data_IF_604290430872
#
_entry.id   IF_604290430872
#
_cell.length_a   1.000
_cell.length_b   1.000
_cell.length_c   1.000
_cell.angle_alpha   90.00
_cell.angle_beta   90.00
_cell.angle_gamma   90.00
#
_symmetry.space_group_name_H-M   'P 1'
#
loop_
_entity.id
_entity.type
_entity.pdbx_description
1 polymer ?
#
# COMPACT_ATOMS: atom_id res chain seq x y z
N UNK A 1 -5.98 1.72 3.33
CA UNK A 1 -7.59 2.46 4.14
C UNK A 1 -8.65 2.72 3.24
N UNK A 2 -10.17 2.69 3.50
CA UNK A 2 -11.04 2.97 2.19
C UNK A 2 -10.73 4.28 2.73
N UNK A 3 -10.87 5.27 1.78
CA UNK A 3 -10.84 6.95 2.04
C UNK A 3 -12.60 7.23 2.33
N UNK A 4 -13.50 6.30 2.33
CA UNK A 4 -14.94 6.59 2.65
C UNK A 4 -15.16 6.13 3.72
N UNK A 5 -14.41 5.45 4.71
CA UNK A 5 -14.85 5.24 5.90
C UNK A 5 -13.14 5.11 6.84
N UNK A 6 -12.82 5.80 6.89
CA UNK A 6 -10.84 6.02 7.27
C UNK A 6 -10.21 5.82 8.73
N UNK A 7 -11.62 6.08 9.43
CA UNK A 7 -11.43 5.48 10.82
C UNK A 7 -11.32 4.37 11.18
N UNK A 8 -12.32 3.45 10.61
CA UNK A 8 -13.04 2.34 10.45
C UNK A 8 -11.86 1.21 9.99
N UNK A 9 -11.48 1.56 9.03
CA UNK A 9 -10.46 1.11 8.16
C UNK A 9 -8.87 0.39 9.04
N UNK A 10 -8.93 0.61 9.92
CA UNK A 10 -7.51 0.20 10.98
C UNK A 10 -7.93 -0.82 11.51
N UNK A 11 -6.94 -1.52 11.52
CA UNK A 11 -6.66 -3.34 13.46
C UNK A 11 -6.54 -2.09 13.92
N UNK A 12 -7.46 -2.79 15.17
CA UNK A 12 -7.39 -1.89 16.57
C UNK A 12 -5.55 -1.90 16.71
N UNK A 13 -4.79 -3.32 16.84
CA UNK A 13 -3.90 -4.24 17.52
C UNK A 13 -2.76 -3.03 16.44
N UNK A 14 -3.26 -2.15 15.87
CA UNK A 14 -1.69 -1.79 14.18
C UNK A 14 -1.12 -1.15 15.46
N UNK A 15 -1.73 0.16 16.00
CA UNK A 15 -1.50 1.27 16.63
C UNK A 15 -0.24 1.20 18.10
N UNK A 16 -0.48 -0.03 18.69
CA UNK A 16 0.22 -1.14 19.55
C UNK A 16 1.45 -1.50 18.99
N UNK A 17 1.46 -2.40 17.46
CA UNK A 17 2.27 -2.65 17.21
C UNK A 17 2.97 -1.29 16.10
N UNK A 18 3.06 -0.40 16.08
CA UNK A 18 3.86 0.71 15.32
C UNK A 18 4.70 1.06 16.51
N UNK A 19 3.96 1.42 17.78
CA UNK A 19 4.82 1.67 18.98
C UNK A 19 6.02 0.27 19.23
N UNK A 20 5.45 -0.42 19.61
CA UNK A 20 6.53 -1.29 20.25
C UNK A 20 7.81 -2.12 19.43
N UNK A 21 6.63 -2.13 18.32
CA UNK A 21 8.20 -2.39 17.45
C UNK A 21 8.82 -1.23 15.91
N UNK A 22 8.68 -0.29 17.24
CA UNK A 22 9.17 1.29 16.27
C UNK A 22 9.13 1.50 15.03
N UNK A 23 7.99 1.04 14.26
CA UNK A 23 8.16 0.85 13.02
C UNK A 23 7.73 2.07 12.09
N UNK A 24 8.31 2.82 11.07
CA UNK A 24 7.31 3.51 10.39
C UNK A 24 6.27 3.49 9.42
N UNK A 25 5.12 4.29 9.87
CA UNK A 25 3.96 4.20 9.38
C UNK A 25 3.51 5.06 7.99
N UNK A 26 3.07 4.16 6.81
CA UNK A 26 2.72 4.55 5.60
C UNK A 26 1.28 3.90 5.56
N UNK A 27 0.89 5.54 5.25
CA UNK A 27 -0.95 4.90 4.99
C UNK A 27 -1.51 5.16 3.13
N UNK A 28 -2.05 4.37 3.18
CA UNK A 28 -2.61 4.55 1.68
C UNK A 28 -4.15 4.66 1.60
N UNK A 29 -4.89 5.82 1.12
CA UNK A 29 -6.32 5.81 1.13
C UNK A 29 -6.71 5.35 -0.42
N UNK A 30 -8.02 4.56 -0.29
CA UNK A 30 -8.54 3.32 -1.70
C UNK A 30 -9.78 4.48 -1.59
N UNK A 31 -9.98 4.29 -2.67
CA UNK A 31 -11.60 4.90 -3.42
C UNK A 31 -11.48 6.12 -3.03
N UNK A 32 -10.18 7.16 -3.45
CA UNK A 32 -9.91 8.37 -3.36
C UNK A 32 -11.34 9.25 -4.63
N UNK A 33 -11.45 8.52 -5.19
CA UNK A 33 -12.94 8.86 -6.54
C UNK A 33 -13.90 9.01 -5.93
N UNK A 34 -14.26 8.00 -4.62
CA UNK A 34 -15.55 8.11 -4.14
C UNK A 34 -15.54 9.65 -2.97
N UNK A 35 -14.73 10.20 -2.89
CA UNK A 35 -14.44 11.77 -1.96
C UNK A 35 -14.05 12.92 -2.65
N UNK A 36 -15.06 14.04 -2.42
CA UNK A 36 -14.57 15.11 -2.68
C UNK A 36 -13.08 15.87 -2.20
N UNK A 37 -12.68 16.54 -3.05
CA UNK A 37 -11.36 17.07 -2.53
C UNK A 37 -10.83 18.23 -1.19
N UNK A 38 -12.20 18.37 -0.74
CA UNK A 38 -12.59 18.81 0.53
C UNK A 38 -12.85 18.00 1.70
N UNK A 39 -12.93 16.50 1.20
CA UNK A 39 -13.08 15.29 2.11
C UNK A 39 -11.65 14.84 2.10
N UNK A 40 -10.94 14.84 0.91
CA UNK A 40 -9.60 14.46 0.78
C UNK A 40 -8.58 14.99 1.87
N UNK A 41 -8.74 16.78 1.86
CA UNK A 41 -8.09 17.54 2.56
C UNK A 41 -8.15 17.21 4.24
N UNK A 42 -9.34 16.97 4.71
CA UNK A 42 -10.09 17.07 6.14
C UNK A 42 -9.32 15.48 6.48
N UNK A 43 -9.47 14.29 5.28
CA UNK A 43 -8.71 13.01 6.36
C UNK A 43 -6.74 13.36 6.23
N UNK A 44 -6.85 14.32 5.22
CA UNK A 44 -5.05 14.07 5.46
C UNK A 44 -4.98 15.27 6.59
N UNK A 45 -5.65 15.84 6.79
CA UNK A 45 -4.92 16.71 8.20
C UNK A 45 -5.61 16.35 9.42
N UNK A 46 -6.33 15.11 9.43
CA UNK A 46 -6.65 14.48 10.41
C UNK A 46 -5.37 13.38 10.40
N UNK A 47 -5.30 12.45 9.48
CA UNK A 47 -3.80 11.78 9.05
C UNK A 47 -2.74 12.45 9.98
N UNK A 48 -2.39 13.36 9.52
CA UNK A 48 -1.33 14.06 10.12
C UNK A 48 -1.32 14.17 11.62
N UNK A 49 -2.44 14.93 12.06
CA UNK A 49 -2.17 15.26 13.44
C UNK A 49 -2.42 13.89 14.29
N UNK A 50 -2.50 12.52 13.91
CA UNK A 50 -3.35 11.55 14.46
C UNK A 50 -2.27 10.45 14.12
N UNK A 51 -2.04 10.12 13.19
CA UNK A 51 -1.27 8.87 12.75
C UNK A 51 0.48 9.08 12.01
N UNK A 52 0.46 9.88 10.97
CA UNK A 52 1.64 10.16 10.38
C UNK A 52 2.26 11.47 9.68
N UNK A 53 3.33 12.07 9.55
CA UNK A 53 3.72 13.00 8.79
C UNK A 53 3.12 12.50 6.99
N UNK A 54 3.02 14.07 6.29
CA UNK A 54 2.40 14.10 5.35
C UNK A 54 2.78 13.43 4.29
N UNK A 55 4.34 13.39 4.01
CA UNK A 55 5.24 12.85 3.19
C UNK A 55 4.71 10.79 2.92
N UNK A 56 4.19 10.56 4.11
CA UNK A 56 3.79 9.48 4.50
C UNK A 56 2.18 8.89 4.16
N UNK A 57 1.35 9.95 3.06
CA UNK A 57 -0.02 10.08 2.64
C UNK A 57 -0.19 10.11 1.17
N UNK A 58 -0.68 9.27 1.14
CA UNK A 58 -0.88 8.35 -0.60
C UNK A 58 -2.54 8.25 -0.25
N UNK A 59 -3.52 8.90 -1.65
CA UNK A 59 -4.52 8.85 -1.74
C UNK A 59 -4.39 8.45 -3.46
N UNK A 60 -5.03 7.16 -3.75
CA UNK A 60 -5.17 6.63 -4.92
C UNK A 60 -6.41 6.39 -5.36
N UNK A 61 -7.07 6.18 -6.60
CA UNK A 61 -7.93 5.79 -7.01
C UNK A 61 -7.25 4.49 -7.42
N UNK A 62 -8.19 3.54 -7.21
CA UNK A 62 -8.04 1.80 -7.67
C UNK A 62 -8.62 1.20 -8.85
N UNK A 63 -9.69 2.52 -9.49
CA UNK A 63 -10.88 2.10 -10.47
C UNK A 63 -9.62 1.70 -11.68
N UNK A 64 -9.97 0.82 -12.46
CA UNK A 64 -9.51 0.67 -13.86
C UNK A 64 -7.83 0.32 -13.52
N UNK A 65 -7.27 -0.36 -12.44
CA UNK A 65 -5.96 -0.40 -12.42
C UNK A 65 -5.31 -0.98 -13.64
N UNK A 66 -6.32 -2.09 -14.62
CA UNK A 66 -6.23 -2.75 -15.85
C UNK A 66 -6.25 -1.58 -16.97
N UNK A 67 -6.46 -0.54 -16.87
CA UNK A 67 -6.92 0.44 -18.07
C UNK A 67 -6.43 1.96 -17.87
N UNK A 68 -5.92 2.28 -16.56
CA UNK A 68 -5.06 3.28 -15.91
C UNK A 68 -3.47 3.57 -16.91
N UNK A 69 -3.26 4.58 -17.35
CA UNK A 69 -1.90 4.96 -18.27
C UNK A 69 -1.42 4.41 -16.84
N UNK A 70 0.46 3.53 -17.85
CA UNK A 70 1.10 3.78 -16.83
C UNK A 70 2.21 4.53 -16.21
N UNK A 71 1.92 5.76 -16.29
CA UNK A 71 2.70 7.21 -16.04
C UNK A 71 2.22 7.66 -14.54
N UNK A 72 0.59 7.43 -14.19
CA UNK A 72 0.16 8.03 -13.06
C UNK A 72 0.41 7.06 -12.23
N UNK A 73 0.35 5.27 -12.72
CA UNK A 73 0.04 4.46 -11.53
C UNK A 73 1.41 4.12 -11.28
N UNK A 74 2.52 4.32 -12.13
CA UNK A 74 4.18 4.56 -11.45
C UNK A 74 4.52 5.73 -10.61
N UNK A 75 3.69 6.96 -10.58
CA UNK A 75 4.47 7.75 -9.84
C UNK A 75 3.89 7.45 -8.51
N UNK A 76 2.67 7.47 -7.98
CA UNK A 76 2.18 6.90 -6.29
C UNK A 76 3.30 5.25 -6.15
N UNK A 77 3.48 4.23 -7.04
CA UNK A 77 4.24 3.00 -6.45
C UNK A 77 5.94 3.47 -6.29
N UNK A 78 6.33 4.46 -7.32
CA UNK A 78 7.25 5.02 -6.74
C UNK A 78 7.68 5.78 -5.89
N UNK A 79 7.00 6.56 -5.50
CA UNK A 79 6.79 8.00 -4.32
C UNK A 79 6.99 6.43 -2.90
N UNK A 80 5.86 5.73 -3.24
CA UNK A 80 5.63 4.53 -2.00
C UNK A 80 7.07 4.04 -1.96
N UNK A 81 7.73 3.49 -3.07
CA UNK A 81 9.10 2.88 -2.97
C UNK A 81 9.89 3.78 -2.31
N UNK A 82 10.18 5.11 -2.83
CA UNK A 82 10.96 6.00 -2.10
C UNK A 82 11.12 6.52 -0.70
N UNK A 83 9.45 6.52 -0.32
CA UNK A 83 9.56 6.57 0.98
C UNK A 83 9.78 5.13 2.12
N UNK A 84 9.57 4.13 1.52
CA UNK A 84 10.12 2.78 2.03
C UNK A 84 11.41 2.65 2.14
N UNK A 85 12.19 3.01 1.38
CA UNK A 85 13.58 2.57 1.13
C UNK A 85 13.79 4.14 2.36
N UNK A 86 13.43 5.17 2.45
CA UNK A 86 13.97 6.55 3.01
C UNK A 86 13.70 6.38 4.36
N UNK A 87 12.63 5.41 4.96
CA UNK A 87 12.47 4.94 6.24
C UNK A 87 12.88 3.91 6.95
N UNK A 88 12.99 3.25 5.87
CA UNK A 88 13.36 1.43 6.45
C UNK A 88 14.46 1.37 6.81
N UNK A 89 14.76 0.53 7.80
CA UNK A 89 15.82 -0.13 8.20
C UNK A 89 16.72 -1.42 7.39
N UNK A 90 17.67 -1.30 7.51
CA UNK A 90 18.32 -2.34 6.63
C UNK A 90 18.15 -3.55 7.81
N UNK A 91 17.80 -4.73 6.86
CA UNK A 91 17.64 -6.17 7.92
C UNK A 91 19.75 -6.88 7.27
N UNK A 92 20.28 -6.81 8.21
CA UNK A 92 21.23 -7.24 8.69
C UNK A 92 22.43 -6.62 7.11
N UNK A 93 23.10 -8.18 6.40
CA UNK A 93 24.16 -7.62 5.56
C UNK A 93 23.29 -7.29 4.35
N UNK A 94 22.33 -7.61 4.11
CA UNK A 94 21.15 -7.43 2.96
C UNK A 94 20.94 -6.18 2.93
N UNK A 95 20.97 -5.00 1.91
CA UNK A 95 20.02 -3.73 2.14
C UNK A 95 18.94 -3.88 1.72
N UNK A 96 17.95 -5.18 2.40
CA UNK A 96 16.59 -5.28 2.07
C UNK A 96 15.89 -4.56 3.27
N UNK A 97 14.60 -3.72 2.68
CA UNK A 97 14.22 -2.93 3.49
C UNK A 97 12.86 -4.11 3.60
N UNK A 98 12.09 -4.40 4.82
CA UNK A 98 10.98 -5.12 4.72
C UNK A 98 10.02 -4.20 5.24
N UNK A 99 8.46 -4.40 4.86
CA UNK A 99 7.28 -3.52 5.01
C UNK A 99 6.21 -4.80 5.70
N UNK A 100 5.35 -4.32 6.19
CA UNK A 100 4.63 -5.28 6.88
C UNK A 100 3.16 -3.87 6.19
N UNK A 101 2.06 -4.96 5.34
CA UNK A 101 1.46 -4.60 4.85
C UNK A 101 0.10 -4.84 5.24
N UNK A 102 -0.97 -4.20 6.27
CA UNK A 102 -2.06 -3.92 7.13
C UNK A 102 -3.65 -3.59 6.43
N UNK A 103 -4.35 -4.11 6.21
CA UNK A 103 -5.39 -3.69 6.25
C UNK A 103 -6.76 -4.44 6.09
N UNK A 104 -8.16 -3.90 5.82
CA UNK A 104 -8.94 -4.92 5.97
C UNK A 104 -9.18 -5.35 5.13
N UNK A 105 -9.72 -6.59 4.68
CA UNK A 105 -10.47 -7.47 3.51
C UNK A 105 -11.23 -6.69 2.56
N UNK A 106 -10.70 -7.10 1.06
CA UNK A 106 -11.17 -6.01 -0.04
C UNK A 106 -11.02 -4.37 -0.21
N UNK A 107 -10.47 -3.96 0.50
CA UNK A 107 -10.15 -2.05 0.48
C UNK A 107 -9.43 -2.14 -0.57
N UNK A 108 -8.54 -2.96 -1.26
CA UNK A 108 -7.27 -3.05 -2.24
C UNK A 108 -6.35 -3.31 -1.54
N UNK A 109 -5.70 -3.66 -0.86
CA UNK A 109 -4.93 -4.39 -0.44
C UNK A 109 -3.88 -4.65 -1.15
N UNK A 110 -4.56 -6.52 -1.96
CA UNK A 110 -4.08 -6.76 -2.89
C UNK A 110 -3.98 -6.23 -4.42
N UNK A 111 -4.54 -5.29 -4.71
CA UNK A 111 -4.71 -4.38 -5.96
C UNK A 111 -3.16 -3.79 -5.27
N UNK A 112 -2.91 -3.09 -4.27
CA UNK A 112 -1.87 -2.05 -4.33
C UNK A 112 -0.61 -2.75 -4.43
N UNK A 113 -0.86 -4.13 -3.98
CA UNK A 113 0.73 -4.90 -3.33
C UNK A 113 1.13 -5.30 -5.55
N UNK A 114 -0.45 -5.99 -5.80
CA UNK A 114 0.15 -6.03 -7.25
C UNK A 114 0.32 -5.23 -8.41
N UNK A 115 -0.19 -3.18 -7.89
CA UNK A 115 0.60 -2.22 -8.36
C UNK A 115 2.37 -2.11 -8.36
N UNK A 116 2.44 -2.20 -6.95
CA UNK A 116 3.97 -2.32 -6.46
C UNK A 116 4.93 -3.34 -7.51
N UNK A 117 4.42 -4.42 -7.70
CA UNK A 117 4.92 -6.07 -8.47
C UNK A 117 4.37 -6.06 -10.23
N UNK A 118 3.89 -5.03 -10.33
CA UNK A 118 3.28 -4.78 -11.65
C UNK A 118 4.47 -4.87 -12.76
N UNK A 119 5.48 -4.10 -12.63
CA UNK A 119 6.75 -4.17 -13.16
C UNK A 119 7.71 -5.42 -12.90
N UNK A 120 8.24 -6.10 -12.46
CA UNK A 120 8.84 -7.26 -11.47
C UNK A 120 7.77 -8.77 -12.24
N UNK A 121 6.70 -8.59 -12.25
CA UNK A 121 5.67 -9.53 -12.67
C UNK A 121 5.66 -9.36 -14.13
N UNK A 122 6.09 -8.38 -15.05
CA UNK A 122 6.23 -8.15 -16.36
C UNK A 122 7.19 -8.96 -16.80
N UNK A 123 8.57 -8.43 -16.47
CA UNK A 123 9.45 -8.69 -16.33
C UNK A 123 9.58 -10.43 -16.35
N UNK A 124 9.24 -10.97 -14.79
CA UNK A 124 9.27 -12.32 -14.73
C UNK A 124 8.36 -13.24 -16.03
N UNK A 125 6.94 -12.43 -16.42
CA UNK A 125 6.72 -13.03 -17.24
C UNK A 125 6.92 -13.13 -18.57
N UNK A 126 8.05 -11.94 -18.67
CA UNK A 126 8.82 -12.26 -20.38
C UNK A 126 9.69 -13.17 -20.06
N UNK A 127 10.35 -13.45 -18.86
CA UNK A 127 11.38 -14.82 -18.80
C UNK A 127 10.93 -15.91 -18.52
N UNK A 128 9.36 -16.49 -18.22
CA UNK A 128 8.57 -17.62 -18.01
C UNK A 128 8.46 -18.10 -16.59
N UNK A 129 8.78 -17.23 -15.54
CA UNK A 129 9.03 -17.60 -14.23
C UNK A 129 7.89 -17.18 -13.54
N UNK A 130 6.58 -17.08 -14.28
CA UNK A 130 5.72 -16.36 -13.67
C UNK A 130 4.84 -17.01 -12.25
N UNK A 131 4.70 -16.19 -11.09
CA UNK A 131 3.98 -16.01 -10.15
C UNK A 131 3.16 -15.21 -9.54
N UNK A 132 2.42 -14.22 -10.08
CA UNK A 132 1.45 -13.06 -9.69
C UNK A 132 0.57 -13.57 -8.22
N UNK A 133 0.71 -12.13 -7.42
CA UNK A 133 -0.57 -12.31 -6.38
C UNK A 133 -1.87 -12.35 -7.41
N UNK A 134 -2.81 -13.75 -6.76
CA UNK A 134 -4.05 -13.96 -6.70
C UNK A 134 -4.75 -12.54 -6.56
N UNK A 135 -5.58 -11.56 -7.22
CA UNK A 135 -6.50 -10.65 -6.92
C UNK A 135 -7.98 -11.07 -7.17
N UNK A 136 -8.52 -11.46 -5.79
CA UNK A 136 -10.00 -11.29 -5.53
C UNK A 136 -11.02 -10.62 -4.34
N UNK A 137 -11.78 -10.42 -5.40
CA UNK A 137 -12.61 -9.21 -4.69
C UNK A 137 -13.76 -10.52 -3.41
N UNK A 138 -13.05 -11.68 -2.82
CA UNK A 138 -13.76 -12.46 -2.13
C UNK A 138 -12.63 -12.37 -0.58
N UNK A 139 -13.69 -12.00 0.57
CA UNK A 139 -13.30 -12.10 1.83
C UNK A 139 -12.24 -13.58 2.28
N UNK A 140 -11.28 -13.51 2.63
CA UNK A 140 -10.78 -14.47 2.91
C UNK A 140 -9.72 -15.45 1.81
N UNK A 141 -9.43 -14.99 0.73
CA UNK A 141 -9.01 -15.93 0.04
C UNK A 141 -7.31 -15.36 0.41
N UNK A 142 -6.72 -14.23 0.67
CA UNK A 142 -5.65 -14.41 1.08
C UNK A 142 -5.56 -14.74 2.30
N UNK A 143 -5.34 -16.57 2.21
CA UNK A 143 -5.13 -17.08 3.50
C UNK A 143 -3.45 -17.13 4.71
N UNK A 144 -2.50 -17.12 3.15
CA UNK A 144 -1.32 -17.22 3.81
C UNK A 144 -0.13 -16.10 3.83
N UNK A 145 0.76 -15.61 4.37
CA UNK A 145 1.82 -15.09 4.31
C UNK A 145 2.65 -14.82 3.36
N UNK A 146 2.33 -14.15 2.31
CA UNK A 146 3.38 -14.21 1.07
C UNK A 146 4.09 -13.22 1.32
N UNK A 147 5.37 -13.46 1.11
CA UNK A 147 6.47 -12.77 1.27
C UNK A 147 6.67 -11.81 -0.21
N UNK A 148 6.99 -10.75 -0.98
CA UNK A 148 7.06 -10.68 -2.17
C UNK A 148 8.14 -9.68 -2.21
N UNK A 149 9.35 -9.87 -2.75
CA UNK A 149 10.28 -8.96 -3.45
C UNK A 149 10.24 -8.28 -4.15
N UNK A 150 10.34 -6.92 -4.05
CA UNK A 150 10.62 -6.03 -5.27
C UNK A 150 12.06 -5.62 -5.03
N UNK A 151 12.22 -5.20 -6.33
CA UNK A 151 14.11 -4.74 -6.98
C UNK A 151 13.84 -3.29 -7.77
#
# INVERSE_FOLDING_TARGET
RDARIPRICSHPLIEKWVQNMNLHRIVVYTHRDLISDEQEEQIRKWTIENLTENDSIFFKDLRGFRKESPKTTEDVARRLYDTLMKYGQDIGYMQAKKALVCGIPNVGKSSLVYLMAKEMIKKMKKKGLYHAPTIANRAGETKNIKIQWFN
#
